data_IF_399690367979
#
_entry.id   IF_399690367979
#
_cell.length_a   1.000
_cell.length_b   1.000
_cell.length_c   1.000
_cell.angle_alpha   90.00
_cell.angle_beta   90.00
_cell.angle_gamma   90.00
#
_symmetry.space_group_name_H-M   'P 1'
#
loop_
_entity.id
_entity.type
_entity.pdbx_description
1 polymer ?
#
# COMPACT_ATOMS: atom_id res chain seq x y z
N UNK A 1 15.45 -70.01 129.87
CA UNK A 1 16.43 -71.25 130.21
C UNK A 1 17.94 -70.13 130.58
N UNK A 2 17.97 -69.22 130.54
CA UNK A 2 19.42 -67.94 130.75
C UNK A 2 19.49 -68.12 132.21
N UNK A 3 18.27 -67.88 133.06
CA UNK A 3 17.79 -67.66 134.41
C UNK A 3 18.00 -68.93 135.23
N UNK A 4 17.59 -70.41 134.76
CA UNK A 4 17.27 -71.45 135.33
C UNK A 4 19.19 -72.39 134.98
N UNK A 5 20.03 -71.51 134.00
CA UNK A 5 21.16 -72.07 134.36
C UNK A 5 21.94 -71.09 135.39
N UNK A 6 22.05 -70.14 135.57
CA UNK A 6 22.35 -69.24 136.86
C UNK A 6 22.16 -69.92 138.14
N UNK A 7 20.71 -70.85 138.25
CA UNK A 7 20.42 -71.46 139.62
C UNK A 7 21.24 -72.74 140.13
N UNK A 8 21.97 -73.66 139.22
CA UNK A 8 22.43 -74.78 139.01
C UNK A 8 23.99 -74.02 139.17
N UNK A 9 24.52 -72.68 139.34
CA UNK A 9 25.91 -72.70 139.06
C UNK A 9 26.47 -72.22 140.74
N UNK A 10 25.41 -71.73 141.47
CA UNK A 10 25.40 -71.47 143.04
C UNK A 10 25.14 -72.73 144.43
N UNK A 11 25.37 -74.27 143.58
CA UNK A 11 24.76 -74.77 144.64
C UNK A 11 26.09 -75.20 145.44
N UNK A 12 26.37 -74.99 146.65
CA UNK A 12 27.13 -75.43 147.85
C UNK A 12 26.36 -75.13 149.19
N UNK A 13 27.14 -76.62 149.52
CA UNK A 13 26.07 -77.79 150.55
C UNK A 13 27.10 -77.41 151.78
N UNK A 14 26.00 -77.66 152.49
CA UNK A 14 25.86 -78.23 154.11
C UNK A 14 24.41 -78.69 154.47
N UNK A 15 24.23 -79.68 154.95
CA UNK A 15 22.96 -79.97 156.19
C UNK A 15 21.71 -80.48 156.09
N UNK A 16 21.81 -81.84 156.05
CA UNK A 16 20.84 -82.61 156.66
C UNK A 16 19.22 -82.72 155.51
N UNK A 17 18.90 -83.53 154.24
CA UNK A 17 17.49 -84.37 154.51
C UNK A 17 17.22 -83.73 153.63
N UNK A 18 16.35 -84.51 152.32
CA UNK A 18 16.50 -86.02 151.68
C UNK A 18 16.18 -86.32 149.96
N UNK A 19 16.38 -87.02 149.76
CA UNK A 19 16.83 -87.45 148.27
C UNK A 19 16.22 -87.67 147.11
N UNK A 20 16.86 -85.92 146.35
CA UNK A 20 16.46 -85.51 145.50
C UNK A 20 17.44 -84.98 144.13
N UNK A 21 18.74 -85.48 144.49
CA UNK A 21 19.85 -85.28 142.98
C UNK A 21 19.59 -86.65 141.58
N UNK A 22 19.29 -87.24 141.37
CA UNK A 22 19.19 -88.37 140.47
C UNK A 22 18.57 -87.78 139.00
N UNK A 23 17.60 -86.74 139.39
CA UNK A 23 16.85 -86.10 138.62
C UNK A 23 17.05 -85.48 137.13
N UNK A 24 17.98 -84.14 137.09
CA UNK A 24 18.38 -83.46 136.66
C UNK A 24 18.88 -83.81 135.51
N UNK A 25 19.88 -84.69 135.51
CA UNK A 25 20.78 -84.83 134.05
C UNK A 25 19.99 -85.54 133.04
N UNK A 26 19.24 -86.17 133.36
CA UNK A 26 18.22 -87.05 132.77
C UNK A 26 17.21 -86.12 131.90
N UNK A 27 17.03 -85.07 132.32
CA UNK A 27 16.23 -83.82 131.64
C UNK A 27 17.34 -83.44 130.89
N UNK A 28 18.45 -82.96 131.17
CA UNK A 28 19.21 -81.97 130.35
C UNK A 28 19.30 -83.01 128.59
N UNK A 29 19.62 -84.21 128.72
CA UNK A 29 19.47 -84.83 127.31
C UNK A 29 18.31 -84.72 126.80
N UNK A 30 17.50 -84.97 127.49
CA UNK A 30 15.96 -84.55 126.26
C UNK A 30 15.89 -83.40 126.43
N UNK A 31 16.46 -83.00 126.84
CA UNK A 31 15.86 -81.45 125.94
C UNK A 31 16.54 -81.43 124.78
N UNK A 32 18.35 -81.61 124.52
CA UNK A 32 19.55 -81.61 123.83
C UNK A 32 18.03 -82.85 122.28
N UNK A 33 17.76 -84.05 122.41
CA UNK A 33 17.06 -84.61 121.94
C UNK A 33 15.57 -83.76 121.65
N UNK A 34 14.92 -83.44 122.33
CA UNK A 34 13.68 -82.57 121.51
C UNK A 34 14.61 -81.23 120.32
N UNK A 35 15.41 -80.88 120.77
CA UNK A 35 16.33 -79.41 119.93
C UNK A 35 16.20 -80.11 118.79
N UNK A 36 17.36 -80.97 118.71
CA UNK A 36 17.30 -82.32 117.28
C UNK A 36 16.17 -82.53 116.49
N UNK A 37 15.13 -83.20 117.42
CA UNK A 37 13.67 -83.20 116.61
C UNK A 37 12.91 -82.04 116.29
N UNK A 38 13.53 -81.01 116.81
CA UNK A 38 12.57 -80.03 116.21
C UNK A 38 13.75 -78.85 114.90
N UNK A 39 14.84 -79.25 115.06
CA UNK A 39 15.53 -79.01 114.02
C UNK A 39 14.67 -79.50 112.68
N UNK A 40 14.93 -81.29 113.00
CA UNK A 40 14.57 -82.43 111.95
C UNK A 40 13.50 -81.78 111.12
N UNK A 41 12.03 -81.26 112.12
CA UNK A 41 11.02 -80.98 112.00
C UNK A 41 10.49 -79.51 110.93
N UNK A 42 11.14 -78.67 111.40
CA UNK A 42 11.60 -77.20 110.36
C UNK A 42 12.54 -77.40 109.34
N UNK A 43 13.71 -78.71 109.16
CA UNK A 43 13.61 -78.75 107.55
C UNK A 43 12.83 -79.73 107.02
N UNK A 44 12.05 -80.54 107.26
CA UNK A 44 11.39 -81.03 106.84
C UNK A 44 9.87 -80.22 106.36
N UNK A 45 9.57 -79.26 107.13
CA UNK A 45 8.79 -78.08 106.99
C UNK A 45 8.74 -77.19 105.78
N UNK A 46 10.08 -77.31 106.04
CA UNK A 46 10.74 -75.90 104.59
C UNK A 46 11.03 -76.77 103.09
N UNK A 47 11.28 -78.28 103.37
CA UNK A 47 11.69 -78.91 102.27
C UNK A 47 9.92 -79.21 101.77
N UNK A 48 8.79 -79.44 102.37
CA UNK A 48 7.47 -79.56 102.05
C UNK A 48 7.10 -78.09 100.82
N UNK A 49 7.83 -77.28 102.02
CA UNK A 49 6.99 -76.10 101.08
C UNK A 49 7.80 -75.76 99.74
N UNK A 50 9.05 -75.82 99.99
CA UNK A 50 9.87 -75.38 98.61
C UNK A 50 9.02 -76.63 97.47
N UNK A 51 8.65 -78.12 97.95
CA UNK A 51 8.25 -79.07 96.90
C UNK A 51 6.84 -78.42 96.39
N UNK A 52 5.95 -77.56 97.17
CA UNK A 52 4.80 -77.16 97.54
C UNK A 52 4.74 -75.27 96.32
N UNK A 53 6.12 -74.88 96.49
CA UNK A 53 6.60 -74.07 95.40
C UNK A 53 6.66 -74.36 94.31
N UNK A 54 7.67 -75.53 93.98
CA UNK A 54 8.30 -76.22 92.82
C UNK A 54 6.76 -77.04 92.04
N UNK A 55 5.87 -77.37 92.79
CA UNK A 55 4.50 -77.56 92.07
C UNK A 55 3.73 -76.72 91.38
N UNK A 56 3.44 -75.50 92.50
CA UNK A 56 3.39 -74.01 91.60
C UNK A 56 3.97 -73.54 90.33
N UNK A 57 5.27 -73.53 90.46
CA UNK A 57 6.08 -72.80 89.73
C UNK A 57 5.97 -73.68 88.26
N UNK A 58 6.00 -75.13 88.59
CA UNK A 58 5.52 -76.36 87.08
C UNK A 58 4.10 -76.19 86.48
N UNK A 59 3.18 -75.81 87.23
CA UNK A 59 1.79 -75.75 87.17
C UNK A 59 1.83 -74.25 86.36
N UNK A 60 2.16 -73.25 86.58
CA UNK A 60 2.39 -72.42 86.16
C UNK A 60 3.18 -71.98 84.67
N UNK A 61 4.13 -72.79 84.50
CA UNK A 61 4.74 -73.25 83.24
C UNK A 61 4.37 -73.76 82.30
N UNK A 62 3.27 -75.10 82.69
CA UNK A 62 2.90 -75.81 81.72
C UNK A 62 1.71 -75.33 81.25
N UNK A 63 1.12 -73.87 81.25
CA UNK A 63 0.53 -72.86 80.85
C UNK A 63 0.91 -71.42 80.10
N UNK A 64 2.11 -71.67 80.27
CA UNK A 64 2.92 -70.51 79.18
C UNK A 64 2.68 -71.13 77.50
N UNK A 65 3.06 -72.07 77.28
CA UNK A 65 2.64 -72.53 75.98
C UNK A 65 1.29 -72.34 75.50
N UNK A 66 -0.07 -72.57 75.78
CA UNK A 66 -0.98 -71.94 75.67
C UNK A 66 -1.41 -70.48 75.46
N UNK A 67 -0.83 -69.77 76.52
CA UNK A 67 -1.29 -68.07 76.80
C UNK A 67 -0.68 -67.23 75.36
N UNK A 68 0.96 -67.84 75.09
CA UNK A 68 2.24 -67.63 73.98
C UNK A 68 0.87 -68.17 72.84
N UNK A 69 0.59 -69.34 72.61
CA UNK A 69 -0.50 -69.77 71.70
C UNK A 69 -1.76 -68.48 71.08
N UNK A 70 -2.56 -68.45 72.30
CA UNK A 70 -3.42 -67.25 72.44
C UNK A 70 -2.67 -65.79 71.88
N UNK A 71 -1.74 -65.62 72.49
CA UNK A 71 -1.05 -64.32 72.01
C UNK A 71 -0.78 -64.47 70.38
N UNK A 72 -0.13 -65.15 69.86
CA UNK A 72 0.24 -65.29 68.02
C UNK A 72 -0.90 -65.47 67.79
N UNK A 73 -2.03 -65.74 67.80
CA UNK A 73 -3.49 -66.40 67.62
C UNK A 73 -3.95 -64.67 67.51
N UNK A 74 -4.30 -64.02 68.70
CA UNK A 74 -4.20 -62.97 68.63
C UNK A 74 -3.47 -61.74 67.64
N UNK A 75 -2.90 -61.70 68.08
CA UNK A 75 -1.65 -61.01 67.16
C UNK A 75 -1.82 -61.25 65.54
N UNK A 76 -2.28 -62.51 65.26
CA UNK A 76 -2.43 -62.55 63.76
C UNK A 76 -3.66 -61.86 63.36
N UNK A 77 -4.70 -62.03 64.34
CA UNK A 77 -6.20 -61.43 63.91
C UNK A 77 -5.89 -59.98 63.75
N UNK A 78 -5.39 -59.71 64.84
CA UNK A 78 -5.02 -58.04 64.60
C UNK A 78 -4.28 -57.29 63.61
N UNK A 79 -3.41 -58.11 63.20
CA UNK A 79 -2.53 -57.72 61.63
C UNK A 79 -3.29 -57.31 60.33
N UNK A 80 -4.47 -59.52 60.53
CA UNK A 80 -5.54 -58.99 59.35
C UNK A 80 -6.52 -57.79 59.91
N UNK A 81 -7.00 -57.05 61.00
CA UNK A 81 -7.81 -56.31 60.67
C UNK A 81 -7.34 -54.98 60.09
N UNK A 82 -5.95 -55.00 60.71
CA UNK A 82 -5.00 -53.86 60.52
C UNK A 82 -4.85 -53.80 58.76
N UNK A 83 -4.67 -54.65 58.27
CA UNK A 83 -4.68 -55.39 56.72
C UNK A 83 -5.84 -54.61 55.85
N UNK A 84 -6.93 -55.27 56.70
CA UNK A 84 -7.99 -54.95 55.66
C UNK A 84 -8.22 -53.47 56.44
N UNK A 85 -8.65 -52.84 57.36
CA UNK A 85 -8.60 -51.33 57.74
C UNK A 85 -7.63 -50.78 56.16
N UNK A 86 -6.51 -50.90 56.39
CA UNK A 86 -5.73 -50.25 55.67
C UNK A 86 -6.04 -50.39 53.68
N UNK A 87 -6.58 -51.63 53.59
CA UNK A 87 -7.16 -52.11 52.31
C UNK A 87 -8.37 -51.15 52.10
N UNK A 88 -9.69 -50.58 53.21
CA UNK A 88 -10.58 -50.11 52.96
C UNK A 88 -10.61 -48.64 53.45
N UNK A 89 -8.89 -47.94 53.91
CA UNK A 89 -8.70 -46.50 53.81
C UNK A 89 -8.36 -46.53 52.11
N UNK A 90 -7.49 -47.50 51.28
CA UNK A 90 -6.95 -47.39 50.01
C UNK A 90 -8.01 -47.08 49.39
N UNK A 91 -9.38 -48.41 49.59
CA UNK A 91 -10.65 -47.40 48.34
C UNK A 91 -11.58 -46.70 48.96
N UNK A 92 -11.29 -45.69 49.76
CA UNK A 92 -11.79 -44.76 50.75
C UNK A 92 -11.36 -43.73 49.89
N UNK A 93 -9.80 -43.66 49.95
CA UNK A 93 -8.83 -42.32 49.12
C UNK A 93 -9.39 -42.31 47.46
N UNK A 94 -8.88 -43.51 47.10
CA UNK A 94 -9.64 -43.74 45.36
C UNK A 94 -11.00 -43.40 45.48
N UNK A 95 -11.95 -43.62 46.18
CA UNK A 95 -13.67 -42.81 46.07
C UNK A 95 -13.71 -41.14 46.33
N UNK A 96 -12.62 -41.13 47.37
CA UNK A 96 -12.70 -39.56 47.69
C UNK A 96 -11.96 -38.40 46.01
N UNK A 97 -10.60 -39.00 45.68
CA UNK A 97 -10.16 -38.74 44.08
C UNK A 97 -10.80 -38.23 43.12
N UNK A 98 -11.82 -39.74 43.08
CA UNK A 98 -13.09 -39.46 41.85
C UNK A 98 -14.02 -38.59 42.41
N UNK A 99 -14.35 -38.69 43.62
CA UNK A 99 -15.26 -37.36 44.25
C UNK A 99 -14.99 -36.13 44.08
N UNK A 100 -13.62 -35.57 44.54
CA UNK A 100 -12.72 -33.95 44.17
C UNK A 100 -13.03 -34.02 43.05
N UNK A 101 -12.87 -35.10 41.83
CA UNK A 101 -13.10 -34.77 40.51
C UNK A 101 -13.96 -34.38 39.86
N UNK A 102 -15.16 -34.49 40.77
CA UNK A 102 -16.86 -34.28 40.25
C UNK A 102 -17.05 -33.23 40.40
N UNK A 103 -16.36 -32.18 41.39
CA UNK A 103 -15.74 -31.13 41.66
C UNK A 103 -15.03 -29.96 41.19
N UNK A 104 -16.11 -29.66 39.63
CA UNK A 104 -15.37 -28.57 38.82
C UNK A 104 -14.07 -29.10 38.20
N UNK A 105 -14.48 -29.98 36.42
CA UNK A 105 -13.55 -29.67 35.52
C UNK A 105 -13.01 -28.16 34.98
N UNK A 106 -12.68 -27.17 36.08
CA UNK A 106 -12.38 -25.83 35.87
C UNK A 106 -11.41 -25.66 37.31
N UNK A 107 -10.06 -25.29 36.85
CA UNK A 107 -9.20 -24.69 37.65
C UNK A 107 -8.64 -23.40 37.26
N UNK A 108 -8.96 -22.18 38.41
CA UNK A 108 -8.58 -20.81 37.69
C UNK A 108 -6.97 -20.93 37.92
N UNK A 109 -6.34 -21.00 36.90
CA UNK A 109 -4.63 -20.43 36.49
C UNK A 109 -4.62 -19.19 36.90
N UNK A 110 -5.20 -18.18 36.62
CA UNK A 110 -5.33 -16.75 36.75
C UNK A 110 -6.68 -15.79 36.88
N UNK A 111 -6.49 -15.46 37.98
CA UNK A 111 -7.54 -14.04 38.22
C UNK A 111 -7.41 -13.05 36.36
N UNK A 112 -8.66 -12.72 36.18
CA UNK A 112 -8.65 -11.87 35.62
C UNK A 112 -8.19 -10.35 35.93
N UNK A 113 -7.42 -9.53 35.60
CA UNK A 113 -6.73 -8.53 35.59
C UNK A 113 -7.75 -7.29 35.21
N UNK A 114 -8.05 -6.84 35.81
CA UNK A 114 -9.13 -6.06 35.46
C UNK A 114 -8.17 -4.66 35.00
N UNK A 115 -8.65 -4.17 34.04
CA UNK A 115 -7.68 -2.95 32.70
C UNK A 115 -7.84 -1.80 34.12
N UNK A 116 -6.95 -1.23 34.27
CA UNK A 116 -7.16 0.30 34.89
C UNK A 116 -7.76 1.37 34.32
N UNK A 117 -7.77 1.19 32.63
CA UNK A 117 -8.53 2.48 31.90
C UNK A 117 -9.24 1.88 31.40
N UNK A 118 -10.31 2.81 30.80
CA UNK A 118 -11.61 2.01 30.02
C UNK A 118 -10.68 1.35 28.63
N UNK A 119 -10.58 0.35 27.56
CA UNK A 119 -10.39 0.60 26.21
C UNK A 119 -11.31 0.38 25.22
N UNK A 120 -11.09 1.80 24.89
CA UNK A 120 -12.51 2.35 23.40
C UNK A 120 -12.56 1.69 22.69
N UNK A 121 -12.72 1.37 21.36
CA UNK A 121 -12.73 1.28 20.10
C UNK A 121 -11.87 2.16 19.34
N UNK A 122 -10.71 2.64 19.18
CA UNK A 122 -10.32 3.14 18.14
C UNK A 122 -10.51 3.33 16.63
N UNK A 123 -11.54 2.44 16.53
CA UNK A 123 -11.52 1.84 14.84
C UNK A 123 -11.85 3.56 14.08
N UNK A 124 -12.78 4.25 14.84
CA UNK A 124 -13.01 5.61 14.17
C UNK A 124 -11.36 6.52 14.11
N UNK A 125 -10.49 6.83 15.20
CA UNK A 125 -8.95 6.74 14.48
C UNK A 125 -9.00 6.60 13.51
N UNK A 126 -8.25 4.90 13.40
CA UNK A 126 -8.05 4.20 12.36
C UNK A 126 -8.57 4.45 10.85
N UNK A 127 -10.02 4.63 11.16
CA UNK A 127 -10.11 4.69 9.90
C UNK A 127 -10.04 6.13 9.55
N UNK A 128 -10.28 7.52 9.99
CA UNK A 128 -9.74 8.39 9.96
C UNK A 128 -8.08 8.19 8.94
N UNK A 129 -7.41 7.76 9.86
CA UNK A 129 -5.25 7.63 9.79
C UNK A 129 -5.77 7.08 8.09
N UNK A 130 -6.33 5.77 7.73
CA UNK A 130 -6.61 5.12 6.50
C UNK A 130 -7.02 5.91 5.65
N UNK A 131 -8.14 6.88 5.51
CA UNK A 131 -8.52 8.23 4.89
C UNK A 131 -7.43 9.07 4.77
N UNK A 132 -6.86 9.71 5.35
CA UNK A 132 -6.13 10.71 5.26
C UNK A 132 -4.68 10.33 4.65
N UNK A 133 -3.95 8.84 4.71
CA UNK A 133 -3.52 8.70 3.55
C UNK A 133 -3.54 8.13 2.42
N UNK A 134 -5.16 8.06 2.24
CA UNK A 134 -5.47 7.43 0.80
C UNK A 134 -5.51 9.12 0.09
N UNK A 135 -5.90 10.11 0.93
CA UNK A 135 -6.32 11.09 0.56
C UNK A 135 -4.97 11.87 -0.27
N UNK A 136 -3.52 12.03 0.87
CA UNK A 136 -2.34 12.55 0.82
C UNK A 136 -1.58 11.56 -0.73
N UNK A 137 -1.75 10.13 -0.85
CA UNK A 137 -1.43 9.55 -1.91
C UNK A 137 -2.52 9.90 -3.23
N UNK A 138 -3.48 10.03 -3.06
CA UNK A 138 -4.13 10.75 -4.65
C UNK A 138 -3.90 12.31 -4.92
N UNK A 139 -3.75 13.33 -3.68
CA UNK A 139 -3.27 14.64 -4.15
C UNK A 139 -1.54 13.97 -4.58
N UNK A 140 -0.88 13.51 -4.20
CA UNK A 140 0.47 13.32 -4.74
C UNK A 140 0.41 12.87 -6.11
N UNK A 141 -0.47 11.70 -6.17
CA UNK A 141 -1.21 11.58 -7.76
C UNK A 141 -0.88 12.76 -8.71
N UNK A 142 -2.16 13.74 -8.39
CA UNK A 142 -2.46 14.62 -8.83
C UNK A 142 -1.26 15.71 -9.09
N UNK A 143 -0.68 16.00 -8.16
CA UNK A 143 0.77 16.76 -8.08
C UNK A 143 1.27 16.74 -9.20
N UNK A 144 1.87 15.38 -8.62
CA UNK A 144 2.38 14.51 -9.62
C UNK A 144 1.96 14.55 -11.52
N UNK A 145 0.95 14.20 -11.77
CA UNK A 145 0.07 14.64 -12.82
C UNK A 145 0.25 15.84 -13.25
N UNK A 146 0.09 17.16 -12.77
CA UNK A 146 0.20 18.17 -12.90
C UNK A 146 1.62 18.99 -13.68
N UNK A 147 2.68 18.32 -12.42
CA UNK A 147 3.66 19.03 -12.56
C UNK A 147 4.85 18.19 -13.83
N UNK A 148 4.37 17.06 -14.46
CA UNK A 148 4.72 15.92 -15.87
C UNK A 148 4.15 16.64 -16.67
N UNK A 149 2.58 17.35 -16.50
CA UNK A 149 2.21 17.59 -17.85
C UNK A 149 2.70 19.07 -18.26
N UNK A 150 3.80 19.00 -19.00
CA UNK A 150 4.30 19.64 -20.24
C UNK A 150 3.69 20.30 -21.47
N UNK A 151 2.43 20.35 -21.28
CA UNK A 151 1.65 20.92 -22.40
C UNK A 151 1.66 22.36 -22.44
N UNK A 152 1.39 23.11 -23.23
CA UNK A 152 1.39 24.93 -23.24
C UNK A 152 -0.48 24.92 -22.63
N UNK A 153 -0.90 25.38 -21.95
CA UNK A 153 -2.28 25.50 -21.06
C UNK A 153 -2.46 27.04 -21.57
N UNK A 154 -1.95 28.06 -21.41
CA UNK A 154 -2.25 29.63 -21.46
C UNK A 154 -1.51 30.25 -22.39
N UNK A 155 -1.51 31.66 -22.81
CA UNK A 155 -0.55 32.44 -23.39
C UNK A 155 0.37 32.79 -22.57
N UNK A 156 -0.07 33.45 -21.69
CA UNK A 156 1.76 33.41 -20.36
C UNK A 156 2.97 32.45 -20.37
N UNK A 157 2.19 31.24 -20.16
CA UNK A 157 3.05 29.92 -20.37
C UNK A 157 3.48 29.53 -21.43
N UNK A 158 2.68 29.67 -22.50
CA UNK A 158 3.70 29.84 -24.06
C UNK A 158 4.63 31.23 -24.10
N UNK A 159 4.62 32.26 -23.57
CA UNK A 159 5.38 33.58 -23.59
C UNK A 159 6.70 32.95 -22.74
N UNK A 160 6.41 32.64 -21.56
CA UNK A 160 7.79 31.87 -20.44
C UNK A 160 8.30 31.02 -21.38
N UNK A 161 7.94 29.70 -22.28
CA UNK A 161 8.08 28.44 -22.57
C UNK A 161 8.87 28.76 -23.68
N UNK A 162 8.93 29.56 -24.69
CA UNK A 162 8.78 29.90 -26.12
C UNK A 162 9.99 30.94 -26.14
N UNK A 163 9.83 31.96 -25.68
CA UNK A 163 10.37 33.52 -26.25
C UNK A 163 10.04 34.12 -27.45
N UNK A 164 9.13 33.98 -27.55
CA UNK A 164 8.06 34.08 -28.79
C UNK A 164 6.87 35.16 -28.65
N UNK A 165 6.94 36.10 -29.27
CA UNK A 165 5.76 37.15 -29.11
C UNK A 165 4.42 36.07 -29.84
N UNK A 166 3.28 36.55 -28.67
CA UNK A 166 2.01 35.53 -28.92
C UNK A 166 0.82 36.28 -29.38
N UNK A 167 1.02 36.48 -30.97
CA UNK A 167 0.05 36.57 -32.16
C UNK A 167 -1.54 37.17 -31.88
N UNK A 168 -1.66 35.64 -31.52
CA UNK A 168 -3.14 35.74 -31.38
C UNK A 168 -3.33 34.50 -30.18
N UNK A 169 -4.62 34.37 -29.66
CA UNK A 169 -5.01 33.45 -28.71
C UNK A 169 -6.47 32.81 -28.71
N UNK A 170 -6.59 32.30 -29.97
CA UNK A 170 -7.91 31.49 -30.53
C UNK A 170 -8.73 30.42 -29.12
N UNK A 171 -9.96 30.79 -29.02
CA UNK A 171 -10.57 29.92 -28.09
C UNK A 171 -11.09 28.44 -28.83
N UNK A 172 -11.17 27.73 -27.88
CA UNK A 172 -11.35 26.00 -28.02
C UNK A 172 -13.23 26.19 -28.15
N UNK A 173 -14.01 26.04 -29.20
CA UNK A 173 -15.21 26.25 -29.47
C UNK A 173 -15.23 24.27 -30.03
N UNK A 174 -16.32 24.02 -29.40
CA UNK A 174 -16.95 22.23 -29.19
C UNK A 174 -17.02 21.97 -30.88
N UNK A 175 -18.12 23.08 -31.77
CA UNK A 175 -18.43 22.38 -32.79
C UNK A 175 -17.15 23.39 -34.01
N UNK A 176 -16.46 22.42 -34.38
CA UNK A 176 -15.47 22.79 -35.02
C UNK A 176 -16.20 22.99 -36.24
N UNK A 177 -17.18 23.07 -37.26
CA UNK A 177 -18.14 23.51 -38.19
C UNK A 177 -18.55 25.21 -38.30
N UNK A 178 -18.60 25.49 -36.92
CA UNK A 178 -18.34 26.51 -36.84
C UNK A 178 -17.23 27.84 -36.93
N UNK A 179 -16.17 27.45 -36.88
CA UNK A 179 -14.63 28.23 -36.85
C UNK A 179 -14.74 28.04 -38.43
N UNK A 180 -15.26 27.80 -39.23
CA UNK A 180 -14.82 27.54 -40.97
C UNK A 180 -16.28 28.53 -41.32
N UNK A 181 -15.68 29.44 -41.92
CA UNK A 181 -16.53 30.60 -42.67
C UNK A 181 -17.04 30.12 -43.63
N UNK A 182 -18.24 30.63 -44.08
CA UNK A 182 -19.08 30.65 -45.12
C UNK A 182 -19.27 31.86 -46.50
N UNK A 183 -19.71 31.36 -46.89
CA UNK A 183 -20.40 33.09 -48.01
C UNK A 183 -21.00 34.10 -47.05
N UNK A 184 -22.30 33.37 -46.62
CA UNK A 184 -23.04 34.18 -45.70
C UNK A 184 -22.56 34.40 -44.18
N UNK A 185 -21.98 33.50 -43.66
CA UNK A 185 -21.74 33.69 -41.96
C UNK A 185 -20.31 33.74 -41.98
N UNK A 186 -19.95 34.78 -40.92
CA UNK A 186 -18.50 34.51 -40.18
C UNK A 186 -18.27 33.42 -39.37
N UNK A 187 -17.08 33.33 -39.37
CA UNK A 187 -17.07 32.58 -37.83
C UNK A 187 -16.80 32.49 -36.36
N UNK A 188 -16.96 31.61 -35.92
CA UNK A 188 -16.84 32.49 -34.44
C UNK A 188 -15.87 33.00 -33.91
N UNK A 189 -15.94 33.87 -33.22
CA UNK A 189 -14.58 35.19 -32.98
C UNK A 189 -13.91 35.34 -34.05
N UNK A 190 -14.56 35.87 -34.97
CA UNK A 190 -13.87 36.68 -36.44
C UNK A 190 -13.10 37.86 -36.06
N UNK A 191 -13.60 38.40 -35.05
CA UNK A 191 -12.85 39.44 -34.62
C UNK A 191 -11.17 39.09 -33.59
N UNK A 192 -10.77 37.65 -33.52
CA UNK A 192 -9.51 37.64 -33.21
C UNK A 192 -8.44 37.42 -34.65
N UNK A 193 -9.59 36.84 -35.43
CA UNK A 193 -8.79 37.14 -37.05
C UNK A 193 -8.35 38.57 -37.38
N UNK A 194 -9.94 39.58 -36.74
CA UNK A 194 -9.35 40.70 -37.67
C UNK A 194 -8.75 41.56 -36.88
N UNK A 195 -8.24 41.05 -35.46
CA UNK A 195 -6.65 41.73 -34.87
C UNK A 195 -5.89 40.89 -35.64
N UNK A 196 -5.67 40.16 -35.79
CA UNK A 196 -4.35 39.62 -36.42
C UNK A 196 -4.18 40.14 -38.13
N UNK A 197 -4.74 40.10 -38.86
CA UNK A 197 -4.97 41.00 -40.21
C UNK A 197 -4.46 42.65 -39.95
N UNK A 198 -5.19 43.22 -39.06
CA UNK A 198 -4.48 44.24 -38.51
C UNK A 198 -3.05 44.33 -38.43
N UNK A 199 -2.79 43.15 -37.74
CA UNK A 199 -1.02 43.68 -36.89
C UNK A 199 -0.48 42.97 -38.03
N UNK A 200 -0.53 41.85 -39.15
CA UNK A 200 0.33 41.74 -40.26
C UNK A 200 0.43 42.62 -41.35
N UNK A 201 -0.69 43.43 -41.32
CA UNK A 201 -1.14 44.32 -42.36
C UNK A 201 -0.30 45.72 -42.05
N UNK A 202 0.12 45.70 -40.82
CA UNK A 202 0.33 46.94 -40.57
C UNK A 202 2.27 46.57 -40.63
N UNK A 203 2.89 45.55 -40.45
CA UNK A 203 4.05 45.36 -40.62
C UNK A 203 4.46 45.05 -41.59
N UNK A 204 3.52 44.46 -42.52
CA UNK A 204 3.49 43.97 -44.06
C UNK A 204 2.93 44.67 -44.91
N UNK A 205 3.02 46.40 -45.38
CA UNK A 205 2.15 46.99 -45.73
C UNK A 205 2.88 46.95 -47.73
N UNK A 206 3.60 46.33 -47.83
CA UNK A 206 4.40 46.05 -49.49
C UNK A 206 2.61 45.09 -50.12
N UNK A 207 2.55 45.44 -51.54
CA UNK A 207 2.05 44.75 -52.22
C UNK A 207 2.50 43.12 -52.26
N UNK A 208 2.02 42.05 -52.66
CA UNK A 208 2.23 40.62 -52.74
C UNK A 208 2.66 40.12 -51.28
N UNK A 209 2.26 40.67 -50.27
CA UNK A 209 2.78 40.38 -48.93
C UNK A 209 2.22 39.08 -48.71
N UNK A 210 3.40 38.20 -48.37
CA UNK A 210 3.50 36.77 -47.99
C UNK A 210 3.36 36.51 -46.89
N UNK A 211 2.64 35.28 -46.80
CA UNK A 211 2.78 34.79 -45.00
C UNK A 211 2.45 33.66 -45.36
N UNK A 212 3.56 32.65 -44.18
CA UNK A 212 3.61 30.70 -44.32
C UNK A 212 3.31 30.97 -43.28
N UNK A 213 1.75 30.02 -43.52
CA UNK A 213 1.05 29.69 -41.88
C UNK A 213 1.41 28.09 -42.00
N UNK A 214 2.19 27.41 -40.85
CA UNK A 214 2.83 26.37 -40.36
C UNK A 214 2.21 25.92 -39.05
N UNK A 215 2.57 24.47 -38.73
CA UNK A 215 1.99 23.85 -37.28
C UNK A 215 3.53 23.07 -36.75
N UNK A 216 3.33 22.76 -35.57
CA UNK A 216 4.48 22.15 -35.18
C UNK A 216 4.29 20.06 -35.60
N UNK A 217 2.96 20.51 -35.46
CA UNK A 217 2.24 18.76 -35.72
C UNK A 217 0.45 18.85 -35.92
N UNK A 218 0.38 17.92 -36.42
CA UNK A 218 -1.70 17.44 -36.88
C UNK A 218 -2.73 18.19 -36.14
N UNK A 219 -3.65 18.77 -35.99
CA UNK A 219 -4.78 19.07 -35.48
C UNK A 219 -4.62 20.13 -34.61
N UNK A 220 -3.27 21.08 -35.26
CA UNK A 220 -3.34 22.44 -34.47
C UNK A 220 -4.09 23.58 -35.03
N UNK A 221 -4.57 23.07 -36.35
CA UNK A 221 -5.88 24.05 -36.64
C UNK A 221 -5.49 25.39 -37.69
N UNK A 222 -4.24 24.96 -38.29
CA UNK A 222 -3.81 25.86 -39.28
C UNK A 222 -4.44 25.52 -40.19
N UNK A 223 -5.30 25.14 -41.13
CA UNK A 223 -5.76 25.06 -42.45
C UNK A 223 -6.67 26.36 -41.80
N UNK A 224 -7.23 26.10 -40.69
CA UNK A 224 -8.81 27.17 -40.04
C UNK A 224 -8.24 28.58 -40.11
N UNK A 225 -7.22 28.62 -39.43
CA UNK A 225 -6.24 30.15 -39.21
C UNK A 225 -6.32 30.64 -40.37
N UNK A 226 -5.36 29.62 -40.92
CA UNK A 226 -5.14 30.59 -42.75
C UNK A 226 -6.64 31.03 -43.72
N UNK A 227 -7.69 29.93 -43.65
CA UNK A 227 -8.71 29.95 -44.32
C UNK A 227 -9.42 31.28 -43.34
N UNK A 228 -9.44 31.82 -42.45
CA UNK A 228 -9.74 33.07 -41.66
C UNK A 228 -9.26 33.87 -41.98
N UNK A 229 -8.00 33.88 -42.02
CA UNK A 229 -7.12 35.20 -41.96
C UNK A 229 -7.53 35.28 -43.86
N UNK A 230 -7.71 34.79 -44.55
CA UNK A 230 -7.93 34.55 -46.06
C UNK A 230 -9.09 35.66 -46.13
N UNK A 231 -10.38 34.93 -45.54
CA UNK A 231 -11.63 35.71 -45.57
C UNK A 231 -11.62 36.84 -44.86
N UNK A 232 -11.18 36.80 -43.62
CA UNK A 232 -11.42 38.14 -43.35
C UNK A 232 -10.05 39.53 -44.25
N UNK A 233 -9.43 39.12 -44.71
CA UNK A 233 -8.28 40.04 -46.12
C UNK A 233 -9.34 40.65 -47.02
N UNK A 234 -10.18 39.23 -47.26
CA UNK A 234 -10.91 39.47 -48.63
C UNK A 234 -11.81 40.49 -48.74
N UNK A 235 -12.28 40.14 -47.15
CA UNK A 235 -13.79 41.20 -46.54
C UNK A 235 -13.34 42.49 -46.66
N UNK A 236 -11.56 42.89 -46.22
CA UNK A 236 -11.03 44.29 -46.34
C UNK A 236 -10.97 44.73 -47.46
N UNK A 237 -11.32 43.89 -48.70
CA UNK A 237 -11.05 44.20 -50.17
C UNK A 237 -9.78 44.62 -50.39
N UNK A 238 -8.92 43.79 -49.60
CA UNK A 238 -7.56 43.13 -50.50
C UNK A 238 -7.77 41.80 -51.08
N UNK A 239 -7.22 41.82 -52.54
CA UNK A 239 -7.17 40.69 -53.28
C UNK A 239 -6.37 39.63 -53.12
N UNK A 240 -6.88 38.61 -52.34
CA UNK A 240 -5.99 37.49 -51.51
C UNK A 240 -5.93 36.09 -52.24
N UNK A 241 -5.03 35.61 -52.36
CA UNK A 241 -4.67 33.88 -52.81
C UNK A 241 -4.26 33.32 -51.43
N UNK A 242 -5.12 32.02 -51.45
CA UNK A 242 -4.57 31.07 -50.22
C UNK A 242 -4.34 29.87 -51.21
N UNK A 243 -2.70 29.51 -51.10
CA UNK A 243 -2.38 28.19 -50.76
C UNK A 243 -2.16 27.10 -50.16
N UNK A 244 -2.89 25.92 -50.99
CA UNK A 244 -2.15 24.68 -50.05
C UNK A 244 -0.91 23.97 -50.78
N UNK A 245 -0.40 24.60 -50.30
CA UNK A 245 1.14 24.03 -50.62
C UNK A 245 1.83 22.36 -50.17
N UNK A 246 0.94 21.60 -49.08
CA UNK A 246 1.18 20.33 -49.08
C UNK A 246 1.18 19.42 -50.06
N UNK A 247 2.06 19.70 -50.98
CA UNK A 247 2.91 18.56 -52.28
C UNK A 247 2.67 17.30 -52.14
N UNK A 248 2.67 16.65 -50.67
CA UNK A 248 3.43 15.14 -50.62
C UNK A 248 1.64 14.86 -50.33
N UNK A 249 1.89 13.09 -50.48
CA UNK A 249 0.44 12.43 -49.88
C UNK A 249 -0.52 12.85 -48.74
N UNK A 250 -1.53 13.46 -48.77
CA UNK A 250 -2.22 13.29 -47.62
C UNK A 250 -3.50 12.21 -47.37
N UNK A 251 -3.94 11.86 -46.77
CA UNK A 251 -4.75 10.89 -46.07
C UNK A 251 -6.04 11.19 -46.62
N UNK A 252 -6.44 12.85 -46.64
CA UNK A 252 -7.19 13.41 -46.42
C UNK A 252 -7.50 14.82 -47.31
N UNK A 253 -8.83 14.73 -48.07
CA UNK A 253 -9.00 16.06 -48.74
C UNK A 253 -8.95 17.25 -47.93
N UNK A 254 -8.25 18.27 -48.65
CA UNK A 254 -7.77 19.22 -47.84
C UNK A 254 -9.81 20.14 -47.84
N UNK A 255 -9.82 20.80 -46.66
CA UNK A 255 -10.82 21.69 -46.48
C UNK A 255 -11.26 22.87 -46.91
N UNK A 256 -10.05 22.89 -47.95
CA UNK A 256 -10.36 24.11 -48.84
C UNK A 256 -10.95 23.87 -50.17
N UNK A 257 -11.16 22.40 -50.50
CA UNK A 257 -12.07 22.33 -51.64
C UNK A 257 -13.41 22.49 -51.60
N UNK A 258 -13.59 22.15 -50.32
CA UNK A 258 -15.35 22.62 -50.22
C UNK A 258 -15.65 24.54 -50.48
N UNK A 259 -14.92 24.80 -50.45
CA UNK A 259 -15.14 26.50 -51.45
C UNK A 259 -14.93 26.60 -52.46
N UNK A 260 -14.78 25.88 -53.25
CA UNK A 260 -14.15 25.57 -55.02
C UNK A 260 -15.86 24.71 -55.24
N UNK A 261 -16.19 25.17 -56.78
CA UNK A 261 -16.77 24.80 -57.31
C UNK A 261 -16.61 23.38 -57.51
N UNK A 262 -16.91 22.37 -58.50
CA UNK A 262 -16.46 21.01 -58.56
C UNK A 262 -16.55 20.72 -59.78
N UNK A 263 -16.87 21.84 -61.13
CA UNK A 263 -16.84 22.10 -61.98
C UNK A 263 -15.31 22.41 -62.77
N UNK A 264 -14.81 23.15 -61.43
CA UNK A 264 -13.35 23.45 -61.62
C UNK A 264 -12.14 22.84 -61.22
N UNK A 265 -12.31 21.74 -60.35
CA UNK A 265 -11.31 20.92 -59.88
C UNK A 265 -10.65 19.87 -60.61
N UNK A 266 -9.69 20.15 -62.06
CA UNK A 266 -8.97 19.38 -62.57
C UNK A 266 -7.59 19.41 -62.28
N UNK A 267 -6.66 20.72 -62.21
CA UNK A 267 -5.34 21.04 -61.48
C UNK A 267 -4.46 22.23 -60.34
N UNK A 268 -4.01 21.29 -59.90
CA UNK A 268 -3.39 22.22 -58.77
C UNK A 268 -1.91 22.66 -58.84
N UNK A 269 -1.37 22.34 -57.25
CA UNK A 269 0.22 23.06 -57.41
C UNK A 269 0.78 21.79 -57.99
N UNK A 270 0.53 20.82 -57.42
CA UNK A 270 1.19 19.54 -57.77
C UNK A 270 1.26 19.22 -58.99
N UNK A 271 0.43 19.60 -59.96
CA UNK A 271 0.28 19.62 -61.42
C UNK A 271 1.39 20.62 -62.00
N UNK A 272 0.94 21.90 -61.78
CA UNK A 272 2.13 23.17 -62.35
C UNK A 272 3.52 22.81 -61.97
N UNK A 273 3.81 21.69 -60.94
CA UNK A 273 5.40 22.14 -59.97
C UNK A 273 5.31 20.27 -61.50
N UNK A 274 5.15 19.74 -61.76
CA UNK A 274 5.09 18.69 -62.50
C UNK A 274 4.88 18.81 -63.60
N UNK A 275 4.90 20.08 -64.30
CA UNK A 275 4.85 20.54 -65.92
C UNK A 275 3.39 20.20 -66.63
N UNK A 276 2.79 19.88 -65.86
CA UNK A 276 0.89 19.27 -66.31
C UNK A 276 0.09 20.82 -67.18
N UNK A 277 0.12 21.75 -66.04
CA UNK A 277 -0.55 22.87 -66.38
C UNK A 277 0.48 23.61 -66.88
N UNK A 278 0.21 24.41 -68.17
CA UNK A 278 1.26 25.21 -68.60
C UNK A 278 1.41 26.94 -67.97
N UNK A 279 -0.01 27.26 -67.28
CA UNK A 279 0.12 28.56 -66.89
C UNK A 279 -0.68 28.80 -65.06
N UNK A 280 -0.19 29.78 -64.74
CA UNK A 280 -1.06 29.74 -63.24
C UNK A 280 -2.08 30.44 -63.41
N UNK A 281 -3.22 30.76 -64.32
CA UNK A 281 -4.46 30.66 -64.39
C UNK A 281 -5.41 29.17 -64.81
N UNK A 282 -4.15 28.32 -64.78
CA UNK A 282 -5.32 26.90 -65.43
C UNK A 282 -5.17 26.62 -63.68
N UNK A 283 -4.23 26.45 -62.43
CA UNK A 283 -4.39 26.29 -60.93
C UNK A 283 -5.15 26.90 -60.08
N UNK A 284 -5.14 28.36 -60.26
CA UNK A 284 -5.97 29.15 -59.53
C UNK A 284 -7.38 29.21 -59.42
N UNK A 285 -8.47 29.11 -58.55
CA UNK A 285 -9.69 28.90 -58.64
C UNK A 285 -10.74 29.74 -57.65
N UNK A 286 -11.37 30.30 -58.48
CA UNK A 286 -12.39 31.12 -57.16
C UNK A 286 -13.26 30.64 -56.84
N UNK A 287 -13.25 31.10 -55.47
CA UNK A 287 -13.91 30.51 -54.48
C UNK A 287 -15.15 31.20 -53.82
N UNK A 288 -16.26 30.70 -53.31
CA UNK A 288 -17.49 31.50 -52.89
C UNK A 288 -16.82 32.39 -51.94
N UNK A 289 -15.70 32.54 -51.30
CA UNK A 289 -15.45 33.46 -50.18
C UNK A 289 -15.00 34.83 -51.20
N UNK A 290 -15.83 36.21 -50.75
CA UNK A 290 -15.22 37.52 -51.20
C UNK A 290 -13.45 37.50 -51.29
N UNK A 291 -13.27 38.51 -52.63
CA UNK A 291 -12.06 38.44 -52.33
C UNK A 291 -10.89 37.54 -51.94
N UNK A 292 -11.46 36.19 -52.09
CA UNK A 292 -10.29 35.12 -51.94
C UNK A 292 -10.59 34.44 -53.26
N UNK A 293 -9.49 33.97 -53.72
CA UNK A 293 -8.38 33.03 -54.46
C UNK A 293 -8.12 31.74 -53.96
N UNK A 294 -8.14 30.34 -54.72
CA UNK A 294 -7.83 29.35 -53.85
C UNK A 294 -6.55 28.60 -55.14
N UNK A 295 -5.32 28.22 -54.38
CA UNK A 295 -4.56 27.55 -55.49
C UNK A 295 -4.37 25.82 -54.44
N UNK A 296 -5.13 24.91 -54.63
CA UNK A 296 -5.09 24.00 -54.01
C UNK A 296 -3.81 23.08 -54.92
N UNK A 297 -3.22 22.11 -53.92
CA UNK A 297 -2.10 21.14 -54.60
C UNK A 297 -3.04 20.24 -55.36
N UNK A 298 -4.09 20.05 -55.39
CA UNK A 298 -5.34 18.85 -56.04
C UNK A 298 -4.09 17.54 -56.31
N UNK A 299 -3.61 17.15 -56.83
CA UNK A 299 -2.74 16.07 -56.91
C UNK A 299 -0.67 15.95 -56.14
N UNK A 300 -0.37 14.97 -56.22
CA UNK A 300 0.82 14.67 -55.62
C UNK A 300 2.08 15.63 -56.47
N UNK A 301 2.65 16.16 -56.17
CA UNK A 301 3.74 16.68 -56.89
C UNK A 301 4.61 15.65 -57.21
N UNK A 302 5.63 14.93 -58.43
CA UNK A 302 6.16 14.30 -59.31
C UNK A 302 7.40 14.24 -58.05
N UNK A 303 7.75 14.80 -57.53
CA UNK A 303 9.12 15.57 -56.75
C UNK A 303 8.88 16.23 -55.88
N UNK A 304 8.14 15.90 -54.07
CA UNK A 304 8.28 17.10 -53.58
C UNK A 304 9.17 18.60 -53.69
N UNK A 305 10.42 17.83 -53.75
CA UNK A 305 11.77 19.10 -53.74
C UNK A 305 11.28 19.98 -55.40
N UNK A 306 10.08 19.83 -55.81
CA UNK A 306 9.94 20.73 -57.01
C UNK A 306 9.37 22.19 -55.85
N UNK A 307 9.28 22.22 -54.66
CA UNK A 307 8.74 23.22 -54.03
C UNK A 307 10.21 24.42 -54.31
N UNK A 308 11.37 23.74 -54.04
CA UNK A 308 12.53 24.62 -54.58
C UNK A 308 12.67 25.07 -55.54
N UNK A 309 12.18 24.69 -56.61
CA UNK A 309 12.86 24.56 -58.28
C UNK A 309 12.55 26.64 -58.23
N UNK A 310 13.16 26.95 -59.59
CA UNK A 310 12.75 27.51 -60.29
C UNK A 310 11.44 28.17 -60.60
N UNK A 311 10.71 27.10 -61.11
CA UNK A 311 9.55 26.96 -61.88
C UNK A 311 8.47 27.38 -60.20
N UNK A 312 8.55 27.41 -58.82
CA UNK A 312 7.76 27.79 -58.14
C UNK A 312 7.89 29.67 -57.63
N UNK A 313 9.40 29.89 -57.95
CA UNK A 313 9.90 30.80 -57.76
C UNK A 313 8.89 31.97 -58.40
N UNK A 314 9.24 31.66 -60.01
CA UNK A 314 8.52 32.19 -61.05
C UNK A 314 7.34 32.59 -60.40
N UNK A 315 6.68 31.20 -60.42
CA UNK A 315 4.96 31.07 -59.84
C UNK A 315 4.68 32.18 -58.53
N UNK A 316 5.47 32.18 -57.63
CA UNK A 316 5.22 32.81 -57.02
C UNK A 316 5.58 34.84 -56.96
N UNK A 317 6.38 35.00 -57.97
CA UNK A 317 7.30 36.24 -58.70
C UNK A 317 5.58 37.06 -59.51
N UNK A 318 5.10 35.76 -59.76
CA UNK A 318 3.98 36.02 -60.91
C UNK A 318 2.92 36.70 -59.79
N UNK A 319 2.87 35.80 -58.90
CA UNK A 319 1.27 35.96 -58.04
C UNK A 319 1.64 36.58 -57.38
N UNK A 320 2.55 37.53 -56.48
CA UNK A 320 3.51 38.57 -55.81
C UNK A 320 2.87 40.13 -56.93
N UNK A 321 2.74 40.27 -58.06
CA UNK A 321 2.26 41.05 -58.53
C UNK A 321 0.54 41.51 -58.97
N UNK A 322 -0.20 39.73 -58.69
CA UNK A 322 -1.68 39.92 -59.07
C UNK A 322 -2.27 40.16 -57.79
N UNK A 323 -1.54 39.52 -56.70
CA UNK A 323 -2.59 39.33 -55.35
C UNK A 323 -1.86 40.20 -54.28
N UNK A 324 -2.54 41.15 -53.46
CA UNK A 324 -2.74 42.27 -52.55
C UNK A 324 -1.71 41.52 -51.10
N UNK A 325 -2.01 39.95 -51.09
CA UNK A 325 -1.86 39.16 -50.35
C UNK A 325 -1.78 37.87 -50.47
N UNK A 326 -0.43 37.13 -50.41
CA UNK A 326 -1.00 35.80 -50.17
C UNK A 326 -0.24 34.55 -49.06
N UNK A 327 -1.13 34.05 -49.13
CA UNK A 327 -1.46 32.96 -47.80
C UNK A 327 -0.65 31.75 -48.08
N UNK A 328 0.21 31.08 -47.52
CA UNK A 328 0.43 29.80 -47.60
C UNK A 328 0.39 29.56 -46.61
N UNK A 329 -0.02 28.07 -46.97
CA UNK A 329 -0.32 26.70 -46.16
C UNK A 329 0.22 25.77 -46.10
N UNK A 330 1.32 25.58 -45.46
CA UNK A 330 2.61 25.06 -44.85
C UNK A 330 2.50 23.65 -44.57
N UNK A 331 3.26 22.53 -44.63
CA UNK A 331 3.21 21.15 -43.44
C UNK A 331 3.34 21.38 -42.40
N UNK A 332 3.24 20.17 -41.57
CA UNK A 332 4.03 20.25 -40.61
C UNK A 332 4.89 20.47 -40.29
N UNK A 333 5.71 21.04 -39.66
CA UNK A 333 7.58 21.26 -39.77
C UNK A 333 8.18 20.28 -39.13
N UNK A 334 7.23 19.51 -38.12
CA UNK A 334 7.95 17.94 -37.41
C UNK A 334 7.82 16.62 -38.54
N UNK A 335 7.19 17.05 -39.65
CA UNK A 335 6.69 15.82 -40.11
C UNK A 335 7.37 15.45 -41.28
N UNK A 336 7.98 17.05 -41.71
CA UNK A 336 8.57 17.61 -43.47
C UNK A 336 9.10 18.40 -43.11
N UNK A 337 9.98 18.75 -44.56
CA UNK A 337 10.88 19.69 -44.39
C UNK A 337 10.05 20.96 -45.68
N UNK A 338 9.09 20.43 -46.30
CA UNK A 338 8.40 21.87 -47.15
C UNK A 338 7.84 22.79 -45.96
N UNK A 339 7.71 22.80 -44.83
CA UNK A 339 7.23 24.34 -44.58
C UNK A 339 8.68 24.95 -43.96
N UNK A 340 10.11 24.49 -43.88
CA UNK A 340 10.96 25.07 -43.73
C UNK A 340 12.16 25.94 -45.33
N UNK A 341 11.37 25.01 -46.33
CA UNK A 341 11.04 25.79 -47.70
C UNK A 341 11.08 26.42 -47.87
N UNK A 342 9.25 26.46 -47.76
CA UNK A 342 8.30 27.43 -48.29
C UNK A 342 9.03 29.01 -47.60
N UNK A 343 9.58 28.93 -46.07
CA UNK A 343 9.92 29.61 -45.48
C UNK A 343 10.71 30.91 -46.39
N UNK A 344 11.14 30.77 -47.15
CA UNK A 344 12.26 31.26 -48.07
C UNK A 344 11.38 32.17 -49.08
N UNK A 345 10.23 31.99 -49.29
CA UNK A 345 9.17 32.36 -50.17
C UNK A 345 8.23 33.26 -49.70
N UNK A 346 8.48 33.27 -48.17
CA UNK A 346 7.38 34.25 -47.49
C UNK A 346 8.09 35.40 -46.35
N UNK A 347 7.35 36.39 -46.61
CA UNK A 347 8.23 37.25 -46.07
C UNK A 347 7.81 37.40 -44.52
N UNK A 348 6.95 36.64 -43.78
CA UNK A 348 7.43 36.10 -42.72
C UNK A 348 6.36 34.86 -42.75
N UNK A 349 6.57 34.15 -41.39
CA UNK A 349 6.26 32.49 -40.81
C UNK A 349 5.19 32.66 -39.36
N UNK A 350 4.08 32.40 -39.37
CA UNK A 350 3.21 32.18 -38.44
C UNK A 350 3.17 30.67 -38.04
N UNK A 351 3.60 30.27 -36.77
CA UNK A 351 3.51 28.90 -35.99
C UNK A 351 2.18 28.60 -35.30
N UNK A 352 1.24 27.97 -35.89
CA UNK A 352 0.30 27.44 -35.00
C UNK A 352 0.13 27.07 -33.92
N UNK A 353 -0.19 26.61 -32.84
CA UNK A 353 0.00 25.58 -31.71
C UNK A 353 -1.16 26.00 -31.02
N UNK A 354 -1.65 24.39 -30.83
CA UNK A 354 -2.90 24.00 -29.88
C UNK A 354 -2.56 23.94 -28.77
N UNK A 355 -3.61 24.58 -27.84
CA UNK A 355 -3.11 24.56 -26.32
C UNK A 355 -3.75 22.94 -25.90
N UNK A 356 -2.92 22.61 -24.57
CA UNK A 356 -2.92 21.02 -24.88
C UNK A 356 -2.91 19.77 -25.34
N UNK A 357 -2.09 19.99 -26.17
CA UNK A 357 -1.97 19.29 -27.96
C UNK A 357 -0.91 18.75 -27.55
N UNK A 358 -0.15 19.21 -27.59
CA UNK A 358 1.76 18.76 -28.08
C UNK A 358 2.57 19.05 -26.46
N UNK A 359 3.53 18.35 -26.21
CA UNK A 359 4.27 18.74 -25.05
C UNK A 359 5.41 20.17 -25.69
N UNK A 360 5.79 20.74 -24.38
CA UNK A 360 6.60 21.96 -24.81
C UNK A 360 7.84 21.50 -25.61
N UNK A 361 8.26 20.07 -25.59
CA UNK A 361 9.49 19.87 -26.12
C UNK A 361 9.71 19.70 -27.56
N UNK A 362 8.05 19.42 -28.36
CA UNK A 362 7.70 19.13 -29.68
C UNK A 362 7.75 20.29 -30.23
N UNK A 363 7.02 21.24 -29.38
CA UNK A 363 7.08 23.10 -30.19
C UNK A 363 8.35 23.38 -30.00
N UNK A 364 9.07 23.43 -29.26
CA UNK A 364 10.59 23.74 -29.20
C UNK A 364 11.17 23.39 -30.17
N UNK A 365 11.41 21.86 -30.33
CA UNK A 365 11.93 21.32 -31.60
C UNK A 365 11.51 21.69 -33.16
N UNK A 366 10.03 22.23 -33.14
CA UNK A 366 9.45 22.61 -34.21
C UNK A 366 10.22 24.16 -34.65
N UNK A 367 10.57 24.92 -33.37
CA UNK A 367 11.30 26.31 -33.47
C UNK A 367 12.49 26.55 -33.56
N UNK A 368 13.27 25.27 -33.31
CA UNK A 368 14.37 25.64 -33.77
C UNK A 368 14.68 24.79 -34.99
N UNK A 369 13.75 24.38 -35.67
CA UNK A 369 14.33 24.12 -37.14
C UNK A 369 13.70 25.16 -37.92
N UNK A 370 12.73 25.88 -37.57
CA UNK A 370 12.61 27.42 -38.38
C UNK A 370 13.40 28.10 -37.71
N UNK A 371 13.90 28.33 -36.76
CA UNK A 371 14.99 29.20 -36.66
C UNK A 371 16.07 28.47 -36.93
N UNK A 372 16.53 28.16 -37.93
CA UNK A 372 17.74 27.75 -38.67
C UNK A 372 17.54 28.48 -40.20
N UNK A 373 16.20 28.62 -40.47
CA UNK A 373 16.04 29.44 -41.69
C UNK A 373 16.24 30.93 -41.78
N UNK A 374 16.24 31.00 -43.38
CA UNK A 374 16.33 33.18 -43.40
C UNK A 374 15.52 33.84 -43.00
N UNK A 375 14.49 32.96 -42.70
CA UNK A 375 13.12 33.71 -41.86
C UNK A 375 12.67 33.31 -40.94
N UNK A 376 12.79 34.43 -39.96
CA UNK A 376 12.33 34.20 -38.59
C UNK A 376 10.63 33.86 -38.59
N UNK A 377 10.69 33.32 -37.37
CA UNK A 377 8.92 33.15 -37.40
C UNK A 377 8.49 34.29 -36.08
N UNK A 378 7.41 35.55 -37.06
CA UNK A 378 6.87 36.57 -36.51
C UNK A 378 6.41 36.37 -34.89
N UNK A 379 5.69 35.17 -34.70
CA UNK A 379 5.41 34.55 -33.85
C UNK A 379 4.52 33.47 -33.64
N UNK A 380 3.89 33.18 -32.58
CA UNK A 380 3.10 32.04 -32.16
C UNK A 380 1.54 32.25 -32.28
N UNK A 381 0.95 31.95 -33.13
CA UNK A 381 -0.84 31.66 -32.88
C UNK A 381 -1.11 30.49 -32.13
N UNK A 382 -1.66 31.06 -30.90
CA UNK A 382 -2.21 29.74 -30.18
C UNK A 382 -3.88 29.48 -30.08
N UNK A 383 -4.32 28.41 -30.81
CA UNK A 383 -5.47 27.77 -31.17
C UNK A 383 -6.06 26.55 -29.77
N UNK A 384 -7.05 26.49 -29.79
CA UNK A 384 -7.86 25.47 -28.74
C UNK A 384 -7.54 26.43 -27.45
N UNK A 385 -7.32 27.26 -26.89
CA UNK A 385 -7.13 27.98 -25.70
C UNK A 385 -8.79 27.75 -24.81
N UNK A 386 -8.11 27.00 -23.55
CA UNK A 386 -9.55 27.37 -22.77
C UNK A 386 -9.98 28.54 -22.34
N UNK A 387 -10.85 28.95 -22.14
CA UNK A 387 -12.11 29.74 -22.09
C UNK A 387 -11.63 30.52 -20.40
N UNK A 388 -10.87 29.64 -20.03
CA UNK A 388 -10.54 29.91 -18.90
C UNK A 388 -9.54 31.10 -18.40
N UNK A 389 -8.41 30.37 -19.49
CA UNK A 389 -7.10 31.30 -19.56
C UNK A 389 -7.46 33.07 -20.78
N UNK A 390 -8.24 33.15 -20.82
CA UNK A 390 -9.29 34.21 -21.55
C UNK A 390 -9.63 35.46 -21.10
N UNK A 391 -9.90 35.40 -20.19
CA UNK A 391 -10.80 36.13 -19.23
C UNK A 391 -9.63 36.96 -18.11
#
# INVERSE_FOLDING_TARGET
MRDQIEEIRNMTFVGRGDSVASSEYLKLVRVMLLENELELISISSQQQADLDRYSYLREKNLQLPTITQRYIILTGLVASLEAETRGLNKILNQYRMITEKEQSDFYIINDAIVPLYPRDSNRKLLAIAICFVFFLVGFTLILLKIVTDTRVKSPGDAKQKFQRPILGVFPLVKDQKRLLPTAEQESVHIEFYRMLCRLLRRSYTQHGATFLITSSGKLEGKSTVALNLATVFGRQDEHVLLIDAQVRKRTETSCFSQYIEPEQEALGLGDYLSYKASDSSQIIKQTSLAGVDMLLTHSEAVIPDLLQSSRMRELLSELKQQYSIIIIEGSHVLESVDSEILTSYADTTLLVVACDLYKQQVIKQCLKRLDKTDIPTEGIILTKASPVYLK
#
